data_IF_030916749758
#
_entry.id   IF_030916749758
#
_cell.length_a   1.000
_cell.length_b   1.000
_cell.length_c   1.000
_cell.angle_alpha   90.00
_cell.angle_beta   90.00
_cell.angle_gamma   90.00
#
_symmetry.space_group_name_H-M   'P 1'
#
loop_
_entity.id
_entity.type
_entity.pdbx_description
1 polymer ?
#
# COMPACT_ATOMS: atom_id res chain seq x y z
N UNK A 1 3.32 14.80 5.81
CA UNK A 1 2.04 14.85 6.29
C UNK A 1 1.33 13.83 5.50
N UNK A 2 1.68 13.31 4.48
CA UNK A 2 1.20 12.30 3.70
C UNK A 2 1.07 10.65 4.37
N UNK A 3 2.84 10.51 4.89
CA UNK A 3 3.08 9.45 5.19
C UNK A 3 2.02 9.22 7.20
N UNK A 4 1.96 10.71 7.31
CA UNK A 4 1.48 10.53 9.05
C UNK A 4 0.27 10.00 8.91
N UNK A 5 -0.18 10.44 7.34
CA UNK A 5 -2.19 10.41 7.03
C UNK A 5 -2.36 8.79 6.68
N UNK A 6 -1.11 8.03 6.13
CA UNK A 6 -1.13 6.63 5.47
C UNK A 6 -0.95 5.88 6.94
N UNK A 7 0.13 6.55 7.66
CA UNK A 7 0.41 5.91 9.14
C UNK A 7 -0.57 5.96 9.99
N UNK A 8 -1.52 6.88 10.29
CA UNK A 8 -2.58 7.36 11.47
C UNK A 8 -3.97 6.45 10.85
N UNK A 9 -4.39 5.87 8.96
CA UNK A 9 -4.82 4.45 8.45
C UNK A 9 -4.45 3.42 8.81
N UNK A 10 -3.47 3.14 9.20
CA UNK A 10 -3.09 2.16 9.46
C UNK A 10 -3.49 1.13 11.25
N UNK A 11 -3.24 2.79 12.01
CA UNK A 11 -3.16 2.62 13.27
C UNK A 11 -5.18 2.55 13.22
N UNK A 12 -5.94 3.27 12.10
CA UNK A 12 -7.10 3.38 12.32
C UNK A 12 -7.88 4.56 13.00
N UNK A 13 -6.87 5.64 12.77
CA UNK A 13 -7.43 6.65 13.35
C UNK A 13 -8.07 7.57 12.19
N UNK A 14 -7.28 7.33 10.81
CA UNK A 14 -7.58 7.73 9.76
C UNK A 14 -8.55 6.80 9.07
N UNK A 15 -10.10 7.33 8.30
CA UNK A 15 -10.30 6.20 7.74
C UNK A 15 -10.17 6.38 5.90
N UNK A 16 -10.66 5.45 5.34
CA UNK A 16 -9.40 4.89 3.80
C UNK A 16 -10.18 6.48 2.98
N UNK A 17 -11.59 7.20 3.15
CA UNK A 17 -11.77 8.03 2.27
C UNK A 17 -10.30 9.28 2.20
N UNK A 18 -10.60 9.79 3.72
CA UNK A 18 -9.01 10.59 3.59
C UNK A 18 -7.79 9.90 3.38
N UNK A 19 -7.52 8.80 3.36
CA UNK A 19 -6.42 8.29 2.67
C UNK A 19 -5.96 8.17 1.28
N UNK A 20 -7.18 8.04 0.71
CA UNK A 20 -7.91 8.52 -0.81
C UNK A 20 -7.28 9.99 -1.32
N UNK A 21 -8.13 11.17 -0.23
CA UNK A 21 -7.92 12.47 -0.74
C UNK A 21 -6.66 12.91 -0.81
N UNK A 22 -5.49 12.40 -0.34
CA UNK A 22 -3.55 12.64 -0.02
C UNK A 22 -3.49 12.50 -1.71
N UNK A 23 -4.00 11.18 -2.58
CA UNK A 23 -3.02 10.79 -3.17
C UNK A 23 -2.95 11.88 -4.59
N UNK A 24 -4.02 12.81 -5.19
CA UNK A 24 -3.53 13.84 -5.98
C UNK A 24 -2.41 14.23 -5.93
N UNK A 25 -2.24 15.05 -4.26
CA UNK A 25 -1.32 15.95 -3.80
C UNK A 25 0.10 14.95 -3.51
N UNK A 26 -0.13 13.50 -3.80
CA UNK A 26 1.16 12.58 -3.03
C UNK A 26 1.99 12.26 -4.22
N UNK A 27 1.17 12.15 -5.42
CA UNK A 27 1.62 11.22 -6.84
C UNK A 27 1.77 12.20 -7.89
N UNK A 28 2.50 12.14 -8.87
CA UNK A 28 2.35 12.98 -10.10
C UNK A 28 2.77 12.22 -11.25
N UNK A 29 1.59 12.11 -12.26
CA UNK A 29 1.77 11.52 -13.42
C UNK A 29 3.05 12.75 -14.26
N UNK A 30 4.32 11.73 -14.49
CA UNK A 30 5.05 12.27 -15.94
C UNK A 30 5.17 11.16 -16.68
N UNK A 31 4.82 11.31 -17.89
CA UNK A 31 4.61 11.07 -19.15
C UNK A 31 4.21 9.59 -19.26
N UNK A 32 3.04 9.34 -18.24
CA UNK A 32 2.79 7.79 -18.12
C UNK A 32 3.50 7.05 -16.89
N UNK A 33 4.27 7.54 -16.13
CA UNK A 33 4.56 7.24 -15.03
C UNK A 33 4.42 7.86 -13.77
N UNK A 34 3.88 7.47 -12.86
CA UNK A 34 3.25 7.62 -11.54
C UNK A 34 4.65 7.86 -10.70
N UNK A 35 5.10 8.93 -10.07
CA UNK A 35 6.05 9.60 -9.22
C UNK A 35 5.69 9.92 -8.61
N UNK A 36 5.93 9.57 -6.96
CA UNK A 36 5.49 10.28 -5.62
C UNK A 36 6.61 11.92 -5.23
N UNK A 37 6.04 12.67 -4.66
CA UNK A 37 6.34 13.81 -4.11
C UNK A 37 7.01 13.67 -2.65
N UNK A 38 8.47 13.27 -2.51
CA UNK A 38 9.08 13.32 -1.15
C UNK A 38 8.38 13.98 -0.32
N UNK A 39 7.67 13.97 0.65
CA UNK A 39 7.62 14.56 2.19
C UNK A 39 8.66 14.52 2.78
N UNK A 40 9.85 15.15 2.89
CA UNK A 40 10.61 15.32 4.23
C UNK A 40 10.60 15.12 5.38
N UNK A 41 9.90 13.60 5.38
CA UNK A 41 10.14 13.38 7.00
C UNK A 41 11.43 13.85 8.38
N UNK A 42 11.31 14.42 8.82
CA UNK A 42 12.75 14.90 9.64
C UNK A 42 12.39 13.86 11.11
N UNK A 43 11.72 12.62 11.09
CA UNK A 43 11.68 11.60 12.11
C UNK A 43 12.72 10.78 11.83
N UNK A 44 13.22 10.11 12.64
CA UNK A 44 14.10 9.06 12.57
C UNK A 44 13.37 7.85 13.08
N UNK A 45 12.10 7.82 13.13
CA UNK A 45 11.49 6.36 13.53
C UNK A 45 10.85 5.88 12.70
N UNK A 46 11.05 4.72 12.02
CA UNK A 46 10.26 3.38 11.33
C UNK A 46 9.01 3.17 11.75
N UNK A 47 8.13 2.52 11.11
CA UNK A 47 6.93 2.06 11.36
C UNK A 47 6.98 0.50 10.22
N UNK A 48 6.74 -0.14 11.23
CA UNK A 48 7.09 -1.81 11.17
C UNK A 48 5.09 -2.00 10.07
N UNK A 49 5.65 -2.55 8.88
CA UNK A 49 4.55 -2.98 8.16
C UNK A 49 4.11 -4.52 8.26
N UNK A 50 3.00 -4.83 8.38
CA UNK A 50 2.60 -6.26 8.79
C UNK A 50 1.22 -6.43 7.55
N UNK A 51 1.47 -7.67 7.35
CA UNK A 51 -0.21 -8.65 6.88
C UNK A 51 -1.03 -7.92 6.90
N UNK A 52 -1.21 -7.77 8.39
CA UNK A 52 -2.72 -7.28 9.09
C UNK A 52 -2.68 -5.58 8.14
N UNK A 53 -1.49 -5.03 7.85
CA UNK A 53 -1.86 -3.13 7.47
C UNK A 53 -2.25 -3.86 6.05
N UNK A 54 -1.88 -4.38 4.85
CA UNK A 54 -1.94 -4.97 3.79
C UNK A 54 -3.58 -5.25 2.89
N UNK A 55 -3.65 -6.64 4.64
CA UNK A 55 -5.16 -6.89 4.27
C UNK A 55 -6.14 -5.51 4.78
N UNK A 56 -5.77 -4.90 5.57
CA UNK A 56 -7.15 -3.70 5.72
C UNK A 56 -7.31 -3.07 4.53
N UNK A 57 -6.38 -2.41 3.63
CA UNK A 57 -6.02 -2.10 2.23
C UNK A 57 -7.08 -2.87 1.36
N UNK A 58 -6.66 -4.18 1.39
CA UNK A 58 -7.62 -5.13 0.44
C UNK A 58 -8.90 -5.27 0.94
N UNK A 59 -9.60 -5.21 2.19
CA UNK A 59 -10.48 -4.94 2.79
C UNK A 59 -11.40 -4.05 2.82
N UNK A 60 -10.46 -2.96 2.32
CA UNK A 60 -11.38 -1.53 2.02
C UNK A 60 -11.32 -1.34 0.43
N UNK A 61 -10.87 -2.14 -0.24
CA UNK A 61 -10.69 -1.97 -1.76
C UNK A 61 -12.21 -2.45 -2.35
N UNK A 62 -11.94 -4.24 -1.57
CA UNK A 62 -13.66 -5.27 -1.58
C UNK A 62 -14.56 -4.42 -1.61
N UNK A 63 -14.58 -3.04 -0.53
CA UNK A 63 -15.76 -2.68 0.17
C UNK A 63 -15.84 -1.40 -0.68
N UNK A 64 -15.60 -1.18 -1.92
CA UNK A 64 -15.01 -0.31 -2.61
C UNK A 64 -14.74 1.44 -2.44
N UNK A 65 -14.42 1.36 -0.76
CA UNK A 65 -13.66 2.32 -0.65
C UNK A 65 -12.33 2.74 -0.71
N UNK A 66 -11.91 2.04 -1.40
CA UNK A 66 -10.78 2.34 -2.11
C UNK A 66 -10.47 1.78 -3.72
N UNK A 67 -10.20 2.59 -4.46
CA UNK A 67 -10.41 1.93 -6.12
C UNK A 67 -8.90 1.36 -6.31
N UNK A 68 -9.29 0.66 -6.97
CA UNK A 68 -7.61 -0.31 -7.55
C UNK A 68 -6.55 0.69 -8.01
N UNK A 69 -7.00 1.75 -8.73
CA UNK A 69 -5.52 2.53 -9.12
C UNK A 69 -5.34 3.05 -7.89
N UNK A 70 -6.27 3.18 -6.58
CA UNK A 70 -5.35 4.34 -5.83
C UNK A 70 -4.93 3.27 -4.54
N UNK A 71 -5.08 1.74 -4.98
CA UNK A 71 -4.22 0.64 -4.04
C UNK A 71 -2.65 0.58 -5.02
N UNK A 72 -2.58 1.72 -6.22
CA UNK A 72 -1.43 0.73 -6.76
C UNK A 72 -0.53 2.78 -6.25
N UNK A 73 -1.15 3.40 -6.22
CA UNK A 73 -0.74 5.07 -5.69
C UNK A 73 -0.29 4.38 -4.42
N UNK A 74 -1.59 4.02 -3.37
CA UNK A 74 -0.60 3.95 -2.21
C UNK A 74 0.50 2.74 -1.84
N UNK A 75 0.74 1.90 -2.50
CA UNK A 75 2.10 0.71 -3.30
C UNK A 75 2.81 1.84 -3.23
N UNK A 76 3.05 2.90 -3.68
CA UNK A 76 4.24 3.32 -4.07
C UNK A 76 4.33 4.18 -3.34
N UNK A 77 3.51 5.25 -2.38
CA UNK A 77 3.65 6.23 -1.61
C UNK A 77 4.74 5.17 -0.29
N UNK A 78 3.71 3.98 0.22
CA UNK A 78 4.38 2.80 1.06
C UNK A 78 5.86 2.82 0.62
N UNK A 79 6.12 2.63 -0.22
CA UNK A 79 7.66 2.07 -0.96
C UNK A 79 8.62 3.11 -1.21
N UNK A 80 8.08 3.99 -1.31
CA UNK A 80 8.59 5.25 -1.51
C UNK A 80 9.23 6.36 -0.28
N UNK A 81 8.55 6.01 1.21
CA UNK A 81 8.72 6.75 2.00
C UNK A 81 9.85 6.05 3.15
N UNK A 82 10.71 6.88 3.74
CA UNK A 82 11.51 6.48 4.75
C UNK A 82 11.00 5.57 5.72
N UNK A 83 9.82 6.77 6.15
CA UNK A 83 8.92 5.87 7.19
C UNK A 83 8.66 4.24 7.37
N UNK A 84 7.62 4.07 5.90
CA UNK A 84 7.43 2.34 6.01
C UNK A 84 8.59 1.58 5.97
N UNK A 85 8.52 0.39 7.14
CA UNK A 85 9.26 -0.58 6.50
C UNK A 85 9.16 -2.01 6.81
N UNK A 86 9.46 -3.04 6.37
CA UNK A 86 9.28 -4.65 6.50
C UNK A 86 10.20 -5.60 6.46
N UNK A 87 9.92 -6.68 7.35
CA UNK A 87 11.58 -7.39 7.19
C UNK A 87 10.94 -8.37 6.22
N UNK A 88 11.38 -8.51 5.00
CA UNK A 88 11.38 -9.77 3.77
C UNK A 88 11.75 -10.74 4.32
N UNK A 89 12.86 -11.14 4.97
CA UNK A 89 13.51 -12.17 5.79
C UNK A 89 12.71 -12.82 6.26
N UNK A 90 11.57 -12.38 7.08
CA UNK A 90 10.68 -12.90 7.73
C UNK A 90 9.01 -13.75 6.62
N UNK A 91 8.72 -14.56 7.08
CA UNK A 91 7.47 -15.09 6.70
C UNK A 91 6.26 -14.44 6.07
N UNK A 92 6.25 -12.73 7.69
CA UNK A 92 4.96 -12.05 7.36
C UNK A 92 5.64 -11.22 6.38
N UNK A 93 6.93 -10.19 6.65
CA UNK A 93 7.74 -9.49 5.77
C UNK A 93 7.38 -9.60 4.37
N UNK A 94 7.83 -11.09 4.31
CA UNK A 94 7.76 -11.75 2.84
C UNK A 94 6.16 -11.27 2.04
N UNK A 95 5.87 -11.54 2.59
CA UNK A 95 4.16 -11.39 1.95
C UNK A 95 3.37 -10.63 1.87
N UNK A 96 4.08 -8.97 2.74
CA UNK A 96 3.92 -7.84 1.86
C UNK A 96 4.52 -7.32 1.14
N UNK A 97 6.56 -7.67 0.90
CA UNK A 97 6.83 -7.14 -0.14
C UNK A 97 6.19 -7.91 -1.56
N UNK A 98 5.78 -9.31 -1.85
CA UNK A 98 4.79 -9.47 -2.45
C UNK A 98 3.93 -9.12 -3.21
N UNK A 99 3.28 -8.48 -2.22
CA UNK A 99 1.82 -7.83 -2.49
C UNK A 99 1.88 -6.50 -3.22
N UNK A 100 2.81 -5.22 -2.29
CA UNK A 100 3.83 -4.13 -2.49
C UNK A 100 3.97 -4.17 -3.44
N UNK A 101 4.92 -5.08 -4.03
CA UNK A 101 5.32 -5.06 -5.79
C UNK A 101 4.80 -5.07 -6.66
N UNK A 102 4.16 -6.52 -6.29
CA UNK A 102 2.61 -6.04 -7.94
C UNK A 102 2.06 -5.15 -7.66
N UNK A 103 1.77 -4.51 -6.64
CA UNK A 103 0.23 -3.24 -6.74
C UNK A 103 1.12 -2.08 -7.43
N UNK A 104 2.28 -2.08 -6.97
CA UNK A 104 3.41 -0.58 -7.66
C UNK A 104 3.63 -1.10 -9.03
N UNK A 105 3.54 -2.28 -9.62
CA UNK A 105 4.20 -2.60 -11.23
C UNK A 105 3.38 -3.50 -11.04
N UNK A 106 1.78 -3.69 -11.84
CA UNK A 106 0.50 -4.05 -12.08
C UNK A 106 0.96 -4.63 -13.56
N UNK A 107 1.69 -3.57 -14.34
CA UNK A 107 1.49 -3.85 -15.84
C UNK A 107 3.11 -4.95 -15.87
N UNK A 108 3.55 -5.39 -14.90
CA UNK A 108 4.92 -6.41 -15.10
C UNK A 108 4.64 -7.48 -14.02
N UNK A 109 3.91 -7.32 -13.58
CA UNK A 109 3.33 -8.17 -12.70
C UNK A 109 1.80 -9.24 -12.54
N UNK A 110 0.83 -8.33 -12.70
CA UNK A 110 -0.74 -8.94 -13.00
C UNK A 110 -0.91 -7.29 -12.74
N UNK A 111 -1.83 -7.35 -13.78
CA UNK A 111 -3.05 -6.60 -14.00
C UNK A 111 -3.81 -6.35 -12.13
N UNK A 112 -4.45 -5.21 -11.58
CA UNK A 112 -4.71 -5.42 -10.03
C UNK A 112 -6.32 -5.30 -10.61
N UNK A 113 -6.82 -6.34 -10.19
CA UNK A 113 -8.24 -7.16 -10.16
C UNK A 113 -8.63 -7.11 -9.06
N UNK A 114 -10.34 -7.00 -8.86
CA UNK A 114 -10.85 -7.28 -7.59
C UNK A 114 -10.76 -8.55 -7.09
N UNK A 115 -10.90 -9.78 -7.97
CA UNK A 115 -9.86 -11.32 -8.23
C UNK A 115 -8.70 -11.13 -7.35
N UNK A 116 -7.75 -10.80 -8.34
CA UNK A 116 -6.65 -10.25 -7.62
C UNK A 116 -6.40 -9.75 -5.87
N UNK A 117 -7.02 -8.63 -5.75
CA UNK A 117 -6.99 -8.13 -4.29
C UNK A 117 -7.64 -8.89 -3.17
N UNK A 118 -8.84 -10.42 -4.15
CA UNK A 118 -9.45 -11.17 -3.24
C UNK A 118 -8.58 -12.13 -2.62
N UNK A 119 -7.20 -12.17 -3.59
CA UNK A 119 -6.12 -13.53 -3.26
C UNK A 119 -5.26 -13.05 -2.66
N UNK A 120 -4.63 -11.76 -2.80
CA UNK A 120 -4.04 -10.82 -2.20
C UNK A 120 -4.12 -11.07 -0.51
N UNK A 121 -5.55 -10.77 -0.24
CA UNK A 121 -5.83 -10.93 1.06
C UNK A 121 -5.75 -11.98 2.21
N UNK A 122 -6.19 -13.42 1.15
CA UNK A 122 -6.13 -14.51 1.34
C UNK A 122 -4.97 -15.27 1.67
N UNK A 123 -3.63 -14.29 1.01
CA UNK A 123 -2.23 -14.78 0.83
C UNK A 123 -2.09 -14.58 2.06
N UNK A 124 -2.35 -12.82 1.86
CA UNK A 124 -1.54 -12.20 3.20
C UNK A 124 -2.01 -12.57 4.45
N UNK A 125 -3.34 -13.74 4.61
CA UNK A 125 -3.92 -13.88 6.04
C UNK A 125 -3.45 -15.27 6.36
N UNK A 126 -2.76 -16.22 4.96
CA UNK A 126 -2.46 -17.69 5.42
C UNK A 126 -1.52 -18.07 4.83
N UNK A 127 -0.65 -17.54 3.76
CA UNK A 127 0.58 -17.61 3.53
C UNK A 127 0.46 -18.40 2.19
N UNK A 128 -0.55 -18.93 1.93
CA UNK A 128 -1.13 -19.95 0.92
C UNK A 128 -1.59 -19.40 -0.57
N UNK A 129 -0.49 -19.86 -1.71
CA UNK A 129 -1.24 -19.41 -2.82
C UNK A 129 -2.47 -20.36 -3.15
N UNK A 130 -3.36 -19.62 -3.78
CA UNK A 130 -4.56 -20.59 -4.50
C UNK A 130 -4.41 -20.39 -5.72
#
# INVERSE_FOLDING_TARGET
MTDKIIKDYFDGTVAADKLVEIIPGAIKDVGGSLTWVLDKNESSQTYLLTSKHIIKLCLDALNQKIKLSDLRAIALLIRGSDLFHWDSDTGDGKKVDDVICNWESPEINTPTTMDYVQYCAYYLETGEHR
#
